data_IF_660879130063
#
_entry.id   IF_660879130063
#
_cell.length_a   1.000
_cell.length_b   1.000
_cell.length_c   1.000
_cell.angle_alpha   90.00
_cell.angle_beta   90.00
_cell.angle_gamma   90.00
#
_symmetry.space_group_name_H-M   'P 1'
#
loop_
_entity.id
_entity.type
_entity.pdbx_description
1 polymer ?
#
# COMPACT_ATOMS: atom_id res chain seq x y z
N UNK A 1 -8.32 -2.13 20.06
CA UNK A 1 -9.26 -2.02 18.81
C UNK A 1 -10.79 -2.11 19.64
N UNK A 2 -11.53 -0.77 18.77
CA UNK A 2 -12.78 -0.66 19.32
C UNK A 2 -14.14 -1.55 18.34
N UNK A 3 -15.70 -1.85 18.69
CA UNK A 3 -16.33 -2.58 17.91
C UNK A 3 -16.78 -2.19 16.95
N UNK A 4 -16.32 -0.90 16.16
CA UNK A 4 -16.48 -0.21 15.55
C UNK A 4 -15.61 -0.56 14.14
N UNK A 5 -14.63 -0.46 14.64
CA UNK A 5 -13.29 -0.50 14.13
C UNK A 5 -13.26 -1.90 13.72
N UNK A 6 -13.33 -3.18 14.62
CA UNK A 6 -13.50 -4.71 14.26
C UNK A 6 -14.10 -5.21 13.39
N UNK A 7 -15.50 -4.45 13.13
CA UNK A 7 -16.46 -4.90 12.20
C UNK A 7 -15.96 -4.16 10.95
N UNK A 8 -15.33 -2.80 10.30
CA UNK A 8 -15.08 -2.43 9.58
C UNK A 8 -14.00 -3.14 9.14
N UNK A 9 -12.74 -3.59 9.91
CA UNK A 9 -11.41 -4.08 9.44
C UNK A 9 -11.91 -5.80 9.13
N UNK A 10 -12.78 -6.17 9.63
CA UNK A 10 -13.08 -7.67 9.47
C UNK A 10 -13.94 -7.51 7.76
N UNK A 11 -15.17 -7.02 7.92
CA UNK A 11 -15.50 -6.29 6.72
C UNK A 11 -14.46 -6.01 5.71
N UNK A 12 -13.63 -5.45 5.46
CA UNK A 12 -12.80 -5.03 4.66
C UNK A 12 -11.63 -6.00 4.06
N UNK A 13 -11.37 -7.02 5.15
CA UNK A 13 -10.97 -8.43 4.92
C UNK A 13 -11.68 -9.01 4.07
N UNK A 14 -12.64 -9.37 4.59
CA UNK A 14 -13.53 -10.38 3.89
C UNK A 14 -13.71 -10.28 2.02
N UNK A 15 -14.22 -8.58 1.88
CA UNK A 15 -14.90 -8.17 1.06
C UNK A 15 -13.62 -8.00 -0.24
N UNK A 16 -13.11 -6.91 0.36
CA UNK A 16 -12.29 -5.81 -0.66
C UNK A 16 -10.55 -5.97 -0.56
N UNK A 17 -10.11 -6.56 0.46
CA UNK A 17 -8.58 -7.01 0.72
C UNK A 17 -8.35 -8.19 -0.44
N UNK A 18 -9.08 -9.39 -0.53
CA UNK A 18 -8.41 -10.70 -1.06
C UNK A 18 -8.39 -10.27 -2.82
N UNK A 19 -9.11 -8.95 -3.28
CA UNK A 19 -9.25 -8.83 -4.38
C UNK A 19 -7.31 -7.60 -4.90
N UNK A 20 -7.33 -6.90 -4.35
CA UNK A 20 -6.85 -6.43 -4.23
C UNK A 20 -5.23 -7.49 -3.81
N UNK A 21 -5.30 -8.02 -2.78
CA UNK A 21 -3.87 -8.81 -2.53
C UNK A 21 -4.19 -9.06 -3.94
N UNK A 22 -4.99 -10.38 -4.33
CA UNK A 22 -4.74 -10.74 -6.02
C UNK A 22 -4.15 -9.96 -6.74
N UNK A 23 -4.43 -8.49 -7.26
CA UNK A 23 -3.77 -7.72 -7.91
C UNK A 23 -2.43 -7.20 -7.59
N UNK A 24 -2.06 -7.46 -6.11
CA UNK A 24 -0.81 -7.03 -6.10
C UNK A 24 0.40 -7.75 -6.38
N UNK A 25 -0.32 -9.44 -5.92
CA UNK A 25 0.41 -10.42 -6.22
C UNK A 25 0.90 -10.89 -7.49
N UNK A 26 -0.35 -10.39 -8.47
CA UNK A 26 -0.40 -10.71 -9.75
C UNK A 26 0.75 -9.41 -10.44
N UNK A 27 0.60 -8.59 -10.28
CA UNK A 27 1.45 -7.11 -10.48
C UNK A 27 2.78 -7.44 -10.07
N UNK A 28 3.26 -7.91 -8.94
CA UNK A 28 4.51 -8.37 -8.20
C UNK A 28 5.34 -9.21 -9.15
N UNK A 29 4.31 -10.52 -9.58
CA UNK A 29 4.28 -11.53 -10.05
C UNK A 29 5.30 -12.92 -8.77
N UNK A 30 4.76 -12.71 -7.71
CA UNK A 30 4.71 -13.45 -6.56
C UNK A 30 3.97 -13.28 -5.29
N UNK A 31 3.81 -14.21 -4.33
CA UNK A 31 3.07 -13.78 -3.18
C UNK A 31 3.82 -12.85 -2.60
N UNK A 32 3.25 -11.52 -2.20
CA UNK A 32 4.21 -9.91 -1.64
C UNK A 32 3.40 -10.15 -0.24
N UNK A 33 4.24 -10.31 0.84
CA UNK A 33 3.40 -10.22 2.57
C UNK A 33 2.97 -8.79 2.52
N UNK A 34 1.43 -8.82 3.04
CA UNK A 34 1.59 -7.21 3.65
C UNK A 34 0.71 -7.45 4.67
N UNK A 35 1.48 -6.54 5.40
CA UNK A 35 1.28 -6.21 6.93
C UNK A 35 0.58 -4.82 7.21
N UNK A 36 -0.91 -4.53 7.65
CA UNK A 36 -1.59 -3.34 7.89
C UNK A 36 -1.67 -3.25 9.36
N UNK A 37 -1.81 -1.57 9.60
CA UNK A 37 -1.48 -1.62 11.35
C UNK A 37 -2.56 -0.67 11.33
N UNK A 38 -3.60 -1.75 10.98
CA UNK A 38 -5.19 -0.90 11.85
C UNK A 38 -5.10 0.25 12.69
N UNK A 39 -4.62 -0.15 13.78
CA UNK A 39 -4.87 1.27 14.74
C UNK A 39 -3.92 1.95 14.56
N UNK A 40 -3.37 2.44 13.54
CA UNK A 40 -2.83 3.78 12.73
C UNK A 40 -3.39 4.14 12.04
N UNK A 41 -4.30 3.59 11.07
CA UNK A 41 -5.43 4.03 9.65
C UNK A 41 -6.85 4.63 10.81
N UNK A 42 -7.10 3.75 11.82
CA UNK A 42 -8.75 4.10 12.02
C UNK A 42 -8.94 5.32 12.39
N UNK A 43 -10.16 5.97 12.41
CA UNK A 43 -10.15 7.11 12.44
C UNK A 43 -11.97 6.97 11.96
N UNK A 44 -12.94 6.68 13.57
CA UNK A 44 -14.08 6.99 13.27
C UNK A 44 -15.07 8.07 12.70
N UNK A 45 -14.64 8.96 13.05
CA UNK A 45 -14.96 10.47 11.77
C UNK A 45 -14.90 10.01 10.41
N UNK A 46 -13.90 9.83 9.70
CA UNK A 46 -13.45 9.04 8.71
C UNK A 46 -13.79 7.78 7.89
N UNK A 47 -14.77 6.87 8.88
CA UNK A 47 -15.05 5.43 7.89
C UNK A 47 -16.14 5.21 6.65
N UNK A 48 -16.70 6.13 6.73
CA UNK A 48 -17.39 6.00 5.44
C UNK A 48 -16.86 6.50 4.46
N UNK A 49 -15.57 6.69 4.29
CA UNK A 49 -14.33 7.19 2.94
C UNK A 49 -13.93 5.60 3.32
N UNK A 50 -13.25 5.23 4.02
CA UNK A 50 -12.46 4.31 3.98
C UNK A 50 -12.48 3.47 2.73
N UNK A 51 -13.44 2.56 2.71
CA UNK A 51 -13.96 1.56 0.90
C UNK A 51 -13.69 2.36 0.18
N UNK A 52 -13.74 3.91 -0.34
CA UNK A 52 -12.69 4.36 -1.51
C UNK A 52 -11.64 4.63 -1.51
N UNK A 53 -11.12 5.52 -0.06
CA UNK A 53 -9.55 6.06 -0.26
C UNK A 53 -8.81 4.89 0.39
N UNK A 54 -8.89 3.68 1.03
CA UNK A 54 -7.92 2.99 1.27
C UNK A 54 -7.40 2.40 0.09
N UNK A 55 -8.31 1.94 -0.68
CA UNK A 55 -7.95 1.11 -2.46
C UNK A 55 -6.94 2.43 -2.82
N UNK A 56 -7.54 3.62 -3.01
CA UNK A 56 -6.57 4.55 -3.76
C UNK A 56 -5.36 4.88 -2.93
N UNK A 57 -5.39 5.30 -1.83
CA UNK A 57 -3.73 5.44 -1.00
C UNK A 57 -3.29 4.73 -0.70
N UNK A 58 -3.13 2.93 -0.67
CA UNK A 58 -2.48 1.98 -0.21
C UNK A 58 -2.43 1.27 -1.32
N UNK A 59 -3.32 0.82 -1.84
CA UNK A 59 -3.44 -0.54 -2.76
C UNK A 59 -2.60 -0.14 -4.39
N UNK A 60 -4.01 0.90 -4.82
CA UNK A 60 -3.54 1.33 -6.08
C UNK A 60 -2.49 1.61 -6.64
N UNK A 61 -1.41 2.31 -5.62
CA UNK A 61 -0.26 2.71 -5.98
C UNK A 61 0.60 1.54 -6.31
N UNK A 62 0.84 0.47 -5.29
CA UNK A 62 1.77 -0.44 -5.09
C UNK A 62 1.70 -1.22 -6.13
N UNK A 63 0.01 -1.59 -6.84
CA UNK A 63 -0.43 -2.25 -8.05
C UNK A 63 0.08 -1.98 -9.18
N UNK A 64 0.35 -0.19 -9.66
CA UNK A 64 0.67 0.07 -10.48
C UNK A 64 2.05 0.26 -10.67
N UNK A 65 2.96 0.22 -9.70
CA UNK A 65 4.62 0.56 -9.39
C UNK A 65 4.90 -0.95 -9.77
N UNK A 66 4.59 -2.00 -9.10
CA UNK A 66 4.94 -3.09 -9.20
C UNK A 66 4.69 -3.77 -10.75
N UNK A 67 3.49 -3.65 -11.20
CA UNK A 67 3.63 -3.61 -12.37
C UNK A 67 4.75 -3.16 -13.42
N UNK A 68 4.54 -1.66 -12.80
CA UNK A 68 5.69 -1.13 -13.56
C UNK A 68 7.21 -1.70 -14.01
N UNK A 69 7.73 -1.95 -12.71
CA UNK A 69 8.65 -2.18 -11.93
C UNK A 69 9.15 -4.17 -12.56
N UNK A 70 7.79 -4.93 -12.63
CA UNK A 70 7.93 -6.27 -12.88
C UNK A 70 7.89 -6.60 -13.88
N UNK A 71 8.06 -5.49 -15.49
CA UNK A 71 7.16 -5.35 -16.43
C UNK A 71 8.42 -6.00 -17.53
N UNK A 72 9.25 -6.63 -17.01
CA UNK A 72 10.33 -7.38 -17.83
C UNK A 72 10.73 -8.68 -16.56
N UNK A 73 11.72 -9.37 -17.22
CA UNK A 73 12.01 -10.28 -16.10
C UNK A 73 13.32 -10.02 -15.03
N UNK A 74 13.85 -9.35 -15.40
CA UNK A 74 15.06 -8.33 -14.87
C UNK A 74 14.78 -7.41 -13.06
N UNK A 75 13.52 -6.78 -13.71
CA UNK A 75 12.79 -6.19 -12.59
C UNK A 75 12.20 -6.74 -11.68
N UNK A 76 11.23 -7.51 -12.04
CA UNK A 76 10.41 -8.94 -11.64
C UNK A 76 11.66 -9.68 -10.49
N UNK A 77 12.61 -10.29 -11.21
CA UNK A 77 13.45 -10.78 -9.92
C UNK A 77 14.63 -9.80 -9.02
N UNK A 78 14.42 -8.76 -9.32
CA UNK A 78 15.13 -7.86 -8.12
C UNK A 78 13.82 -7.26 -7.37
N UNK A 79 12.53 -6.87 -7.97
CA UNK A 79 11.44 -6.97 -6.71
C UNK A 79 11.55 -7.79 -5.69
N UNK A 80 11.49 -9.52 -6.31
CA UNK A 80 11.44 -10.59 -5.64
C UNK A 80 12.12 -10.88 -4.42
N UNK A 81 14.10 -10.80 -4.99
CA UNK A 81 14.74 -10.94 -4.04
C UNK A 81 15.24 -9.75 -3.15
N UNK A 82 14.66 -8.25 -3.66
CA UNK A 82 14.92 -7.34 -2.13
C UNK A 82 13.52 -7.18 -1.85
N UNK A 83 12.36 -6.30 -2.15
CA UNK A 83 11.22 -7.10 -1.36
C UNK A 83 10.82 -8.23 -0.54
N UNK A 84 10.44 -7.99 0.95
CA UNK A 84 10.37 -9.24 1.71
C UNK A 84 8.75 -8.95 2.19
N UNK A 85 8.78 -7.70 2.54
CA UNK A 85 7.34 -7.45 3.17
C UNK A 85 6.59 -5.84 2.82
N UNK A 86 5.57 -5.60 2.69
CA UNK A 86 4.60 -4.08 2.61
C UNK A 86 4.44 -3.76 3.95
N UNK A 87 4.35 -2.84 4.90
CA UNK A 87 3.80 -2.33 5.85
C UNK A 87 2.58 -1.05 5.31
N UNK A 88 1.72 -1.23 6.02
CA UNK A 88 0.73 0.14 5.56
C UNK A 88 0.34 0.13 7.01
N UNK A 89 0.84 1.76 7.15
CA UNK A 89 0.35 2.54 8.52
C UNK A 89 0.28 3.86 8.25
N UNK A 90 -0.18 4.70 9.50
CA UNK A 90 -0.10 5.86 9.24
C UNK A 90 0.18 6.72 10.87
N UNK A 91 1.33 6.60 11.10
CA UNK A 91 1.76 7.45 12.20
C UNK A 91 2.31 8.74 12.21
N UNK A 92 2.73 9.31 10.71
CA UNK A 92 2.85 10.33 10.85
C UNK A 92 2.16 11.85 10.15
N UNK A 93 1.01 10.67 9.64
CA UNK A 93 -0.32 11.75 8.95
C UNK A 93 0.53 12.48 7.95
N UNK A 94 1.42 11.82 7.02
CA UNK A 94 2.46 11.99 5.55
C UNK A 94 0.85 12.33 4.63
N UNK A 95 0.87 13.29 3.80
CA UNK A 95 -0.27 13.80 2.59
C UNK A 95 0.65 13.93 1.86
N UNK A 96 2.15 14.02 1.45
CA UNK A 96 3.05 14.06 0.55
C UNK A 96 3.56 12.94 0.62
N UNK A 97 3.33 12.35 -0.53
CA UNK A 97 4.04 11.24 -0.94
C UNK A 97 5.36 11.14 -1.01
N UNK A 98 6.22 12.08 -1.47
CA UNK A 98 8.33 12.24 -0.68
C UNK A 98 8.05 11.66 0.09
N UNK A 99 7.26 11.48 1.62
CA UNK A 99 7.89 11.17 3.19
C UNK A 99 6.86 10.48 3.34
N UNK A 100 5.96 9.96 2.49
CA UNK A 100 5.36 7.93 3.08
C UNK A 100 5.31 6.95 2.42
N UNK A 101 6.59 7.28 1.66
CA UNK A 101 6.94 5.79 1.10
C UNK A 101 8.94 5.24 2.11
N UNK A 102 8.97 4.32 2.45
CA UNK A 102 10.30 4.10 2.70
C UNK A 102 10.86 2.75 2.24
N UNK A 103 11.72 2.11 1.35
CA UNK A 103 11.88 1.09 1.86
C UNK A 103 13.40 1.18 2.28
N UNK A 104 13.68 0.06 3.32
CA UNK A 104 14.73 0.03 3.77
C UNK A 104 14.52 -1.39 4.24
N UNK A 105 15.95 -2.81 4.39
CA UNK A 105 16.36 -3.56 4.90
C UNK A 105 15.17 -4.43 4.04
N UNK A 106 14.54 -4.48 2.93
CA UNK A 106 13.84 -5.16 2.58
C UNK A 106 12.21 -4.69 2.75
N UNK A 107 12.20 -4.41 3.65
CA UNK A 107 10.63 -3.84 3.98
C UNK A 107 10.28 -2.18 3.49
N UNK A 108 9.30 -2.47 2.52
CA UNK A 108 8.53 -1.53 2.15
C UNK A 108 7.58 -0.74 3.05
N UNK A 109 7.68 0.13 3.22
CA UNK A 109 7.08 1.19 4.69
C UNK A 109 5.71 1.91 3.50
N UNK A 110 4.51 1.81 3.72
CA UNK A 110 3.82 3.03 3.68
C UNK A 110 2.82 3.87 4.51
N UNK A 111 3.70 4.86 5.15
CA UNK A 111 3.06 5.82 5.77
C UNK A 111 2.34 6.96 5.44
N UNK A 112 0.72 6.68 4.95
CA UNK A 112 0.19 7.91 4.73
C UNK A 112 -1.10 8.37 5.33
N UNK A 113 -1.53 9.41 5.10
CA UNK A 113 -2.94 9.64 5.78
C UNK A 113 -4.09 9.03 5.10
N UNK A 114 -4.81 8.14 5.68
CA UNK A 114 -5.77 7.15 5.41
C UNK A 114 -7.13 8.29 4.26
N UNK A 115 -7.00 9.30 3.92
CA UNK A 115 -8.10 9.94 3.51
C UNK A 115 -7.48 11.13 2.66
N UNK A 116 -6.22 11.96 2.69
CA UNK A 116 -6.11 13.20 2.18
C UNK A 116 -5.42 12.77 0.71
N UNK A 117 -5.50 13.71 -0.20
CA UNK A 117 -5.17 13.60 -1.14
C UNK A 117 -5.95 11.94 -2.10
N UNK A 118 -6.63 11.62 -1.57
CA UNK A 118 -6.77 9.97 -2.15
C UNK A 118 -6.86 10.03 -3.43
N UNK A 119 -7.45 11.05 -4.54
CA UNK A 119 -7.35 10.88 -5.41
C UNK A 119 -6.19 11.08 -6.50
N UNK A 120 -5.00 11.63 -5.75
CA UNK A 120 -3.37 11.89 -6.35
C UNK A 120 -2.88 10.18 -6.30
N UNK A 121 -3.25 9.44 -6.88
CA UNK A 121 -2.85 7.95 -7.36
C UNK A 121 -1.72 8.35 -8.15
N UNK A 122 -1.88 8.83 -9.04
CA UNK A 122 -0.63 9.05 -10.45
C UNK A 122 1.03 9.28 -9.53
N UNK A 123 0.57 10.77 -8.63
CA UNK A 123 2.03 11.28 -8.04
C UNK A 123 2.31 10.11 -6.90
N UNK A 124 1.57 9.49 -6.37
CA UNK A 124 1.69 8.28 -5.12
C UNK A 124 2.72 7.20 -6.23
N UNK A 125 2.24 6.62 -7.62
CA UNK A 125 2.93 5.79 -8.27
C UNK A 125 4.13 6.53 -9.16
N UNK A 126 4.19 7.31 -9.14
CA UNK A 126 5.84 8.08 -9.80
C UNK A 126 6.78 7.89 -8.66
N UNK A 127 6.73 8.30 -7.46
CA UNK A 127 7.44 8.19 -6.31
C UNK A 127 7.66 7.00 -6.20
N UNK A 128 6.86 5.71 -5.72
CA UNK A 128 7.02 4.42 -5.71
C UNK A 128 7.97 3.70 -6.51
N UNK A 129 7.50 4.29 -7.77
CA UNK A 129 8.54 3.59 -8.87
C UNK A 129 9.68 3.96 -8.73
N UNK A 130 9.94 5.38 -8.79
CA UNK A 130 11.40 6.10 -8.08
C UNK A 130 12.41 5.31 -7.33
N UNK A 131 10.92 5.51 -6.04
CA UNK A 131 11.77 4.87 -4.87
C UNK A 131 12.34 3.35 -4.90
N UNK A 132 11.57 2.47 -6.05
CA UNK A 132 12.50 1.37 -6.24
C UNK A 132 13.11 0.75 -6.88
N UNK A 133 13.22 1.41 -8.07
CA UNK A 133 14.09 1.46 -9.01
C UNK A 133 15.37 1.99 -8.41
N UNK A 134 15.59 2.89 -7.45
CA UNK A 134 16.99 3.71 -7.06
C UNK A 134 17.48 2.11 -5.66
N UNK A 135 17.00 1.83 -4.97
CA UNK A 135 16.54 0.76 -4.06
C UNK A 135 16.71 -0.80 -4.34
N UNK A 136 16.45 -1.22 -5.49
CA UNK A 136 16.31 -2.26 -6.03
C UNK A 136 17.81 -3.48 -6.48
#
# INVERSE_FOLDING_TARGET
>A
MGLKKKRFTKAFLEEAYPELKRQIDTAAGFDVEILIEWDSLFNEQFMHLYNDTYPKIYFQPLIQAFKSISSDDLGKKALQESLQKVIIDNRHDHHNPNSAFRLKDGVLTVDHSPVLNADKVEERVEVLVELLENNL
#
